data_IF_904834166334
#
_entry.id   IF_904834166334
#
_cell.length_a   1.000
_cell.length_b   1.000
_cell.length_c   1.000
_cell.angle_alpha   90.00
_cell.angle_beta   90.00
_cell.angle_gamma   90.00
#
_symmetry.space_group_name_H-M   'P 1'
#
loop_
_entity.id
_entity.type
_entity.pdbx_description
1 polymer ?
#
# COMPACT_ATOMS: atom_id res chain seq x y z
N UNK A 1 12.67 -36.00 -0.13
CA UNK A 1 11.90 -36.72 -1.23
C UNK A 1 10.61 -36.27 -1.04
N UNK A 2 9.75 -35.99 -1.95
CA UNK A 2 8.45 -35.71 -2.06
C UNK A 2 7.66 -37.12 -1.38
N UNK A 3 6.78 -37.05 -0.58
CA UNK A 3 5.80 -38.29 -0.23
C UNK A 3 4.26 -37.98 -1.06
N UNK A 4 4.03 -38.97 -1.59
CA UNK A 4 2.92 -39.40 -1.92
C UNK A 4 1.65 -39.69 -0.64
N UNK A 5 -0.02 -39.66 -1.60
CA UNK A 5 -0.59 -39.58 0.25
C UNK A 5 -0.56 -40.87 0.84
N UNK A 6 0.14 -42.12 0.74
CA UNK A 6 0.62 -42.62 1.55
C UNK A 6 1.71 -42.89 2.32
N UNK A 7 2.51 -41.76 2.29
CA UNK A 7 4.18 -41.11 2.82
C UNK A 7 5.29 -42.17 2.30
N UNK A 8 4.76 -42.28 1.17
CA UNK A 8 6.48 -43.31 0.32
C UNK A 8 6.69 -42.29 -0.45
N UNK A 9 7.79 -42.19 -0.76
CA UNK A 9 8.83 -41.43 -1.84
C UNK A 9 8.17 -41.92 -2.86
N UNK A 10 7.94 -40.59 -3.74
CA UNK A 10 7.32 -40.50 -4.80
C UNK A 10 8.43 -40.04 -5.81
N UNK A 11 8.68 -40.50 -6.96
CA UNK A 11 9.19 -40.02 -7.99
C UNK A 11 8.13 -39.54 -9.25
N UNK A 12 7.07 -39.63 -8.83
CA UNK A 12 5.99 -38.84 -9.54
C UNK A 12 6.18 -37.36 -9.65
N UNK A 13 6.60 -36.70 -8.93
CA UNK A 13 6.52 -35.63 -8.78
C UNK A 13 7.82 -35.26 -8.59
N UNK A 14 8.71 -34.78 -9.34
CA UNK A 14 9.78 -34.07 -9.47
C UNK A 14 9.62 -32.75 -9.48
N UNK A 15 10.74 -31.77 -8.73
CA UNK A 15 10.83 -30.64 -9.05
C UNK A 15 11.45 -30.42 -10.23
N UNK A 16 10.89 -29.71 -11.20
CA UNK A 16 11.41 -29.82 -12.75
C UNK A 16 12.76 -28.76 -12.24
N UNK A 17 13.06 -28.08 -11.40
CA UNK A 17 14.37 -27.13 -10.61
C UNK A 17 14.48 -27.62 -9.50
N UNK A 18 15.24 -28.42 -8.73
CA UNK A 18 15.27 -28.40 -7.66
C UNK A 18 16.16 -26.89 -6.94
N UNK A 19 17.07 -26.46 -6.94
CA UNK A 19 17.54 -25.01 -7.22
C UNK A 19 17.80 -24.48 -7.53
N UNK A 20 17.32 -23.14 -7.68
CA UNK A 20 17.29 -21.51 -7.95
C UNK A 20 18.31 -20.66 -7.33
N UNK A 21 19.36 -20.24 -8.49
CA UNK A 21 20.46 -19.19 -8.08
C UNK A 21 19.80 -17.67 -8.71
N UNK A 22 20.08 -16.64 -8.19
CA UNK A 22 19.57 -15.27 -8.57
C UNK A 22 20.88 -14.13 -7.74
N UNK A 23 20.90 -13.56 -8.63
CA UNK A 23 21.55 -11.87 -8.60
C UNK A 23 20.17 -11.34 -8.28
N UNK A 24 20.54 -10.41 -7.45
CA UNK A 24 19.44 -9.55 -6.74
C UNK A 24 19.84 -8.03 -6.73
N UNK A 25 19.63 -7.38 -7.16
CA UNK A 25 20.37 -5.60 -7.36
C UNK A 25 19.15 -4.54 -7.20
N UNK A 26 19.33 -3.70 -6.00
CA UNK A 26 18.28 -2.85 -5.87
C UNK A 26 18.99 -1.55 -5.38
N UNK A 27 18.69 -0.48 -6.10
CA UNK A 27 18.81 1.10 -5.75
C UNK A 27 17.90 1.67 -5.25
N UNK A 28 17.82 2.14 -4.25
CA UNK A 28 16.81 3.26 -4.05
C UNK A 28 16.88 5.05 -3.43
N UNK A 29 17.02 5.91 -3.79
CA UNK A 29 16.42 6.75 -3.53
C UNK A 29 15.24 7.99 -2.84
N UNK A 30 15.67 8.59 -1.86
CA UNK A 30 14.40 9.27 -1.04
C UNK A 30 14.95 11.02 -0.55
N UNK A 31 13.98 11.38 -1.11
CA UNK A 31 13.97 12.87 -0.72
C UNK A 31 12.75 12.90 0.44
N UNK A 32 13.21 13.83 1.32
CA UNK A 32 11.47 13.97 2.26
C UNK A 32 12.02 15.33 3.00
N UNK A 33 11.46 16.62 2.88
CA UNK A 33 11.00 17.86 3.09
C UNK A 33 10.21 17.43 4.04
N UNK A 34 9.25 16.58 3.94
CA UNK A 34 7.95 16.58 5.32
C UNK A 34 7.70 17.40 6.79
N UNK A 35 7.05 17.82 7.13
CA UNK A 35 7.00 18.09 8.71
C UNK A 35 5.39 17.69 8.93
N UNK A 36 5.46 17.44 9.95
CA UNK A 36 4.40 17.26 11.24
C UNK A 36 4.15 18.42 12.07
N UNK A 37 3.10 18.38 12.66
CA UNK A 37 2.99 19.47 13.59
C UNK A 37 2.32 18.90 14.81
N UNK A 38 2.13 19.44 15.55
CA UNK A 38 1.13 19.17 16.72
C UNK A 38 0.19 18.89 16.62
N UNK A 39 -0.97 17.80 17.61
CA UNK A 39 -2.05 17.50 16.98
C UNK A 39 -2.48 17.03 15.26
N UNK A 40 -1.88 16.91 14.96
CA UNK A 40 -1.68 16.64 13.62
C UNK A 40 -1.72 15.11 13.51
N UNK A 41 -2.24 14.44 12.61
CA UNK A 41 -1.86 13.10 11.82
C UNK A 41 -1.43 12.70 10.78
N UNK A 42 -0.21 12.37 10.27
CA UNK A 42 0.81 12.48 9.79
C UNK A 42 1.39 13.70 8.89
N UNK A 43 1.38 13.34 7.96
CA UNK A 43 2.12 14.81 7.14
C UNK A 43 1.59 15.81 7.00
N UNK A 44 2.38 17.07 7.08
CA UNK A 44 1.60 18.44 7.65
C UNK A 44 1.76 19.14 6.08
N UNK A 45 3.03 19.49 6.40
CA UNK A 45 3.49 20.15 4.97
C UNK A 45 4.93 20.04 4.57
N UNK A 46 4.59 20.20 3.45
CA UNK A 46 6.12 19.53 2.35
C UNK A 46 6.18 18.32 1.84
N UNK A 47 6.88 17.61 0.73
CA UNK A 47 7.04 16.57 0.26
C UNK A 47 7.76 15.17 0.57
N UNK A 48 7.28 14.09 0.59
CA UNK A 48 8.33 13.05 0.39
C UNK A 48 8.39 12.39 -1.06
N UNK A 49 9.75 12.21 -1.50
CA UNK A 49 10.01 11.55 -2.81
C UNK A 49 10.48 9.96 -2.52
N UNK A 50 10.31 8.89 -3.36
CA UNK A 50 11.01 8.27 -3.39
C UNK A 50 10.88 7.54 -4.57
N UNK A 51 12.29 6.86 -5.26
CA UNK A 51 12.05 5.66 -6.23
C UNK A 51 12.74 4.66 -6.13
N UNK A 52 12.75 3.38 -6.33
CA UNK A 52 13.44 2.27 -6.59
C UNK A 52 13.94 1.57 -7.46
N UNK A 53 14.72 1.23 -7.81
CA UNK A 53 15.25 0.34 -9.13
C UNK A 53 15.62 -1.20 -8.20
N UNK A 54 14.91 -2.01 -9.14
CA UNK A 54 15.35 -3.82 -8.80
C UNK A 54 15.69 -4.43 -10.16
N UNK A 55 16.61 -4.84 -10.33
CA UNK A 55 17.17 -5.72 -11.56
C UNK A 55 17.26 -7.49 -10.62
N UNK A 56 16.16 -7.95 -11.31
CA UNK A 56 16.79 -9.46 -10.69
C UNK A 56 17.55 -10.50 -12.03
N UNK A 57 18.46 -11.63 -12.28
CA UNK A 57 19.03 -12.49 -12.72
C UNK A 57 19.21 -13.63 -12.15
N UNK A 58 18.17 -14.48 -12.97
CA UNK A 58 18.55 -15.96 -12.69
C UNK A 58 19.63 -16.38 -13.42
N UNK A 59 20.79 -17.00 -12.41
CA UNK A 59 21.57 -17.69 -13.07
C UNK A 59 21.49 -19.17 -13.10
N UNK A 60 20.59 -19.49 -12.78
CA UNK A 60 20.82 -21.02 -12.33
C UNK A 60 19.94 -21.85 -14.15
N UNK A 61 19.52 -21.08 -15.30
CA UNK A 61 18.85 -21.54 -16.11
C UNK A 61 19.53 -22.11 -17.36
N UNK A 62 19.05 -23.34 -17.95
CA UNK A 62 19.74 -23.42 -19.20
C UNK A 62 19.47 -22.93 -20.20
N UNK A 63 20.13 -22.32 -21.10
CA UNK A 63 20.61 -21.53 -22.39
C UNK A 63 19.01 -21.70 -23.17
N UNK A 64 18.37 -22.57 -23.33
CA UNK A 64 16.90 -22.65 -23.90
C UNK A 64 15.82 -22.29 -23.54
N UNK A 65 15.82 -21.87 -22.16
CA UNK A 65 14.93 -21.61 -21.03
C UNK A 65 15.24 -19.60 -20.69
N UNK A 66 16.44 -19.20 -20.94
CA UNK A 66 16.53 -17.68 -20.79
C UNK A 66 15.53 -17.17 -21.85
N UNK A 67 15.18 -15.78 -21.27
CA UNK A 67 13.52 -15.14 -22.01
C UNK A 67 12.62 -15.61 -22.58
N UNK A 68 12.40 -17.15 -21.61
CA UNK A 68 11.45 -17.79 -21.86
C UNK A 68 10.29 -17.56 -20.38
N UNK A 69 8.82 -17.18 -20.83
CA UNK A 69 8.44 -16.33 -20.27
C UNK A 69 7.75 -17.72 -19.21
N UNK A 70 7.16 -17.03 -17.77
CA UNK A 70 6.95 -18.43 -17.02
C UNK A 70 8.10 -19.28 -16.29
N UNK A 71 9.22 -19.50 -17.22
CA UNK A 71 10.60 -19.54 -16.92
C UNK A 71 11.67 -19.03 -15.98
N UNK A 72 11.88 -17.90 -16.94
CA UNK A 72 12.78 -17.14 -16.25
C UNK A 72 12.24 -15.85 -15.59
N UNK A 73 12.94 -16.10 -14.40
CA UNK A 73 12.29 -14.98 -13.59
C UNK A 73 13.04 -13.93 -12.92
N UNK A 74 13.92 -13.62 -14.70
CA UNK A 74 14.50 -12.73 -14.17
C UNK A 74 13.46 -11.47 -14.52
N UNK A 75 13.46 -10.32 -14.04
CA UNK A 75 12.95 -8.78 -14.40
C UNK A 75 13.85 -7.44 -14.15
N UNK A 76 13.27 -7.12 -14.59
CA UNK A 76 13.61 -5.41 -14.26
C UNK A 76 12.48 -4.47 -13.64
N UNK A 77 12.64 -3.44 -12.72
CA UNK A 77 11.50 -3.20 -12.24
C UNK A 77 12.03 -1.59 -11.70
N UNK A 78 11.45 -0.57 -11.95
CA UNK A 78 11.53 0.77 -11.51
C UNK A 78 10.14 1.05 -11.14
N UNK A 79 10.13 1.47 -10.16
CA UNK A 79 8.90 2.28 -9.26
C UNK A 79 8.93 3.21 -8.58
N UNK A 80 8.11 4.35 -8.20
CA UNK A 80 8.37 5.55 -7.86
C UNK A 80 6.59 5.92 -7.04
N UNK A 81 7.33 6.71 -6.25
CA UNK A 81 6.25 7.59 -5.18
C UNK A 81 6.55 9.08 -4.59
N UNK A 82 5.35 9.84 -5.13
CA UNK A 82 5.38 11.33 -4.38
C UNK A 82 4.47 11.54 -3.57
N UNK A 83 4.72 12.10 -2.42
CA UNK A 83 3.52 12.34 -1.55
C UNK A 83 4.08 14.18 -1.25
N UNK A 84 2.95 14.69 -1.13
CA UNK A 84 2.97 16.67 -1.31
C UNK A 84 1.90 16.71 0.08
N UNK A 85 2.26 17.32 1.33
CA UNK A 85 0.74 18.03 2.09
C UNK A 85 1.41 19.59 2.06
N UNK A 86 0.05 20.17 1.76
CA UNK A 86 0.06 21.46 2.02
C UNK A 86 -1.15 21.59 2.71
N UNK A 87 -0.99 22.75 3.60
CA UNK A 87 -1.56 23.13 4.87
C UNK A 87 -2.42 24.15 4.14
N UNK A 88 -3.78 23.81 4.41
CA UNK A 88 -4.68 24.75 3.97
C UNK A 88 -5.56 26.12 5.10
N UNK A 89 -5.74 25.71 5.88
CA UNK A 89 -6.42 26.67 6.73
C UNK A 89 -6.47 26.45 8.46
N UNK A 90 -6.17 27.25 9.56
CA UNK A 90 -5.97 26.80 10.46
C UNK A 90 -7.39 27.11 11.53
N UNK A 91 -8.04 26.41 12.16
CA UNK A 91 -9.10 26.69 12.55
C UNK A 91 -9.30 25.18 13.55
N UNK A 92 -9.84 25.95 15.18
CA UNK A 92 -9.80 24.63 16.19
C UNK A 92 -8.15 24.62 16.73
N UNK A 93 -8.44 22.87 16.89
CA UNK A 93 -7.23 22.53 17.53
C UNK A 93 -5.92 22.31 16.49
N UNK A 94 -6.32 22.00 15.08
CA UNK A 94 -5.22 21.40 14.38
C UNK A 94 -5.47 22.58 12.83
N UNK A 95 -4.88 22.47 11.86
CA UNK A 95 -4.65 23.23 10.80
C UNK A 95 -5.17 21.67 9.25
N UNK A 96 -6.17 22.25 8.53
CA UNK A 96 -6.67 21.20 7.98
C UNK A 96 -5.37 21.37 6.87
N UNK A 97 -5.35 19.79 6.45
CA UNK A 97 -4.17 19.25 5.17
C UNK A 97 -5.11 18.97 3.69
N UNK A 98 -4.44 19.08 2.84
CA UNK A 98 -4.57 18.72 1.76
C UNK A 98 -3.18 17.95 1.52
N UNK A 99 -3.45 16.34 1.66
CA UNK A 99 -2.79 15.39 1.13
C UNK A 99 -2.47 14.80 -0.13
N UNK A 100 -1.23 14.94 -1.16
CA UNK A 100 -1.63 14.48 -2.46
C UNK A 100 -0.72 12.77 -2.66
N UNK A 101 -0.87 12.07 -3.10
CA UNK A 101 0.64 11.13 -3.52
C UNK A 101 -0.01 10.42 -4.76
N UNK A 102 1.26 9.93 -5.31
CA UNK A 102 1.02 9.65 -6.85
C UNK A 102 2.06 8.51 -6.15
N UNK A 103 2.05 7.16 -7.11
CA UNK A 103 2.89 6.45 -7.25
C UNK A 103 2.43 5.26 -8.28
N UNK A 104 3.55 5.25 -8.81
CA UNK A 104 3.84 3.82 -10.11
C UNK A 104 4.95 3.31 -10.25
N UNK A 105 4.66 2.52 -11.39
CA UNK A 105 5.87 1.28 -11.39
C UNK A 105 5.64 0.55 -12.79
N UNK A 106 7.03 0.10 -13.10
CA UNK A 106 7.17 -0.12 -14.66
C UNK A 106 8.19 -1.69 -14.55
N UNK A 107 7.55 -2.50 -15.28
CA UNK A 107 8.41 -4.09 -14.79
C UNK A 107 8.64 -4.60 -16.57
N UNK A 108 10.02 -5.15 -16.26
CA UNK A 108 9.98 -5.49 -17.92
C UNK A 108 10.68 -6.98 -17.18
N UNK A 109 10.74 -8.05 -18.18
CA UNK A 109 11.36 -9.06 -18.04
C UNK A 109 10.63 -10.28 -18.40
N UNK A 110 10.67 -11.50 -18.21
CA UNK A 110 9.74 -12.82 -18.67
C UNK A 110 8.82 -13.09 -17.40
N UNK A 111 9.70 -12.75 -16.31
CA UNK A 111 8.87 -13.00 -15.22
C UNK A 111 7.51 -12.14 -15.05
N UNK A 112 7.30 -10.71 -15.84
CA UNK A 112 6.40 -9.32 -15.22
C UNK A 112 5.37 -9.30 -16.04
N UNK A 113 5.07 -10.51 -16.71
CA UNK A 113 3.64 -11.04 -17.52
C UNK A 113 2.47 -11.22 -16.87
N UNK A 114 2.77 -11.92 -15.87
CA UNK A 114 1.59 -12.64 -14.86
C UNK A 114 0.80 -11.24 -13.72
N UNK A 115 1.06 -9.85 -14.30
CA UNK A 115 0.56 -8.86 -13.25
C UNK A 115 1.39 -8.50 -12.31
N UNK A 116 3.02 -8.13 -12.83
CA UNK A 116 3.74 -7.87 -11.78
C UNK A 116 3.28 -6.53 -10.87
N UNK A 117 2.67 -5.31 -11.35
CA UNK A 117 1.85 -4.23 -10.67
C UNK A 117 0.11 -4.40 -10.37
N UNK A 118 0.00 -4.52 -8.82
CA UNK A 118 -1.59 -4.87 -8.52
C UNK A 118 -1.74 -3.72 -7.67
N UNK A 119 -2.97 -2.98 -8.31
CA UNK A 119 -3.65 -2.03 -7.64
C UNK A 119 -5.13 -1.92 -7.56
N UNK A 120 -5.12 -1.21 -6.56
CA UNK A 120 -6.66 -1.84 -5.33
C UNK A 120 -6.24 -1.90 -4.06
N UNK A 121 -7.35 -1.80 -3.00
CA UNK A 121 -7.28 -2.01 -1.76
C UNK A 121 -6.68 -0.99 -0.71
N UNK A 122 -7.23 -0.55 0.82
CA UNK A 122 -6.80 0.32 1.24
C UNK A 122 -5.47 0.32 2.14
N UNK A 123 -4.50 0.91 2.01
CA UNK A 123 -3.26 0.68 2.63
C UNK A 123 -3.27 0.46 4.11
N UNK A 124 -2.47 0.27 4.63
CA UNK A 124 -2.47 0.27 6.37
C UNK A 124 -0.82 0.19 6.33
N UNK A 125 -0.48 -0.21 7.84
CA UNK A 125 0.62 -0.07 8.78
C UNK A 125 0.29 -1.45 9.40
N UNK A 126 1.30 -1.92 9.46
CA UNK A 126 1.49 -3.06 10.30
C UNK A 126 1.15 -2.34 11.76
N UNK A 127 0.51 -3.40 12.66
CA UNK A 127 0.17 -3.09 14.09
C UNK A 127 1.70 -2.48 15.06
N UNK A 128 1.62 -1.79 16.08
CA UNK A 128 3.19 -1.59 16.67
C UNK A 128 2.97 -2.05 17.59
N UNK A 129 2.44 -2.78 18.40
CA UNK A 129 2.58 -3.88 19.38
C UNK A 129 2.90 -5.08 19.09
N UNK A 130 2.57 -6.03 18.63
CA UNK A 130 3.37 -7.37 17.96
C UNK A 130 3.56 -7.60 16.58
N UNK A 131 3.69 -6.15 15.92
CA UNK A 131 4.10 -6.23 14.53
C UNK A 131 2.87 -6.98 13.52
N UNK A 132 1.61 -7.26 14.07
CA UNK A 132 1.04 -8.51 13.21
C UNK A 132 0.42 -7.23 12.13
N UNK A 133 0.17 -8.32 10.86
CA UNK A 133 -0.99 -7.60 9.88
C UNK A 133 -2.60 -7.78 10.40
N UNK A 134 -3.04 -6.76 11.44
CA UNK A 134 -4.40 -6.97 11.70
C UNK A 134 -5.03 -5.77 11.17
N UNK A 135 -6.45 -6.42 10.75
CA UNK A 135 -6.91 -5.43 9.97
C UNK A 135 -7.02 -4.97 8.59
N UNK A 136 -6.03 -5.98 7.99
CA UNK A 136 -4.69 -5.78 6.97
C UNK A 136 -4.53 -4.33 6.43
N UNK A 137 -3.01 -4.25 7.42
CA UNK A 137 -2.07 -3.72 7.90
C UNK A 137 -1.22 -4.26 7.26
N UNK A 138 -1.10 -4.20 6.21
CA UNK A 138 -0.03 -4.35 4.62
C UNK A 138 0.21 -2.51 3.80
N UNK A 139 1.16 -2.51 3.73
CA UNK A 139 1.84 -1.04 2.86
C UNK A 139 1.80 -1.45 1.34
N UNK A 140 0.69 -0.97 1.11
CA UNK A 140 -0.03 -1.01 -0.58
C UNK A 140 0.98 -0.21 -1.18
N UNK A 141 2.04 -0.64 -2.28
CA UNK A 141 2.17 0.44 -3.16
C UNK A 141 1.16 1.44 -3.79
N UNK A 142 0.44 0.49 -4.59
CA UNK A 142 -0.45 1.29 -5.29
C UNK A 142 -2.04 0.97 -4.83
N UNK A 143 -2.54 2.04 -4.08
CA UNK A 143 -3.89 2.06 -2.75
C UNK A 143 -4.76 2.66 -3.98
N UNK A 144 -5.90 1.98 -4.08
CA UNK A 144 -7.56 2.64 -4.86
C UNK A 144 -8.24 1.83 -3.35
N UNK A 145 -8.63 2.85 -3.11
CA UNK A 145 -10.03 2.39 -1.91
C UNK A 145 -10.96 2.25 -2.57
N UNK A 146 -12.00 1.17 -1.86
CA UNK A 146 -13.05 0.77 -2.28
C UNK A 146 -12.97 -0.05 -3.25
N UNK A 147 -11.59 -0.30 -4.27
CA UNK A 147 -11.58 -1.99 -4.58
C UNK A 147 -10.95 -3.00 -4.13
N UNK A 148 -11.10 -4.40 -4.12
CA UNK A 148 -10.70 -5.30 -3.81
C UNK A 148 -9.11 -5.48 -3.83
N UNK A 149 -8.13 -5.92 -3.10
CA UNK A 149 -6.78 -5.96 -3.09
C UNK A 149 -6.65 -7.09 -4.63
N UNK A 150 -5.33 -6.20 -5.30
CA UNK A 150 -5.34 -6.84 -6.83
C UNK A 150 -6.15 -6.84 -7.51
N UNK A 151 -7.36 -5.39 -7.45
CA UNK A 151 -8.54 -5.75 -8.62
C UNK A 151 -8.16 -5.58 -9.12
N UNK A 152 -7.01 -4.74 -10.51
CA UNK A 152 -5.81 -4.90 -11.28
C UNK A 152 -4.71 -4.83 -11.31
N UNK A 153 -4.26 -5.83 -12.12
CA UNK A 153 -2.91 -5.91 -12.69
C UNK A 153 -2.57 -5.68 -13.75
N UNK A 154 -0.89 -5.78 -13.82
CA UNK A 154 -0.28 -5.66 -15.32
C UNK A 154 1.04 -4.87 -15.15
N UNK A 155 1.93 -5.53 -15.87
CA UNK A 155 3.34 -4.38 -16.07
C UNK A 155 3.80 -3.06 -15.82
N UNK A 156 2.51 -2.55 -16.19
CA UNK A 156 2.67 -0.86 -16.23
C UNK A 156 1.96 -0.80 -15.01
N UNK A 157 1.79 0.11 -13.72
CA UNK A 157 0.80 0.70 -13.42
C UNK A 157 0.76 1.62 -12.63
N UNK A 158 -0.14 2.77 -12.44
CA UNK A 158 -0.17 4.09 -11.59
C UNK A 158 -1.33 3.80 -10.69
N UNK A 159 -0.83 4.81 -9.32
CA UNK A 159 -2.33 5.12 -8.67
C UNK A 159 -2.06 6.54 -8.23
N UNK A 160 -2.90 7.48 -7.88
CA UNK A 160 -3.21 8.86 -7.38
C UNK A 160 -4.28 8.72 -6.36
N UNK A 161 -3.83 9.79 -5.20
CA UNK A 161 -5.15 9.94 -4.12
C UNK A 161 -4.93 11.09 -3.67
N UNK A 162 -5.86 11.95 -3.89
CA UNK A 162 -5.87 13.08 -3.02
C UNK A 162 -7.09 13.14 -1.96
N UNK A 163 -6.63 13.62 -0.60
CA UNK A 163 -7.00 13.28 0.78
C UNK A 163 -6.90 14.58 1.67
N UNK A 164 -8.07 15.22 1.47
CA UNK A 164 -8.31 16.13 2.61
C UNK A 164 -8.59 16.16 4.19
N UNK A 165 -7.86 16.01 4.52
CA UNK A 165 -7.95 15.87 6.56
C UNK A 165 -8.11 16.99 7.61
N UNK A 166 -9.09 16.85 8.08
CA UNK A 166 -9.17 17.81 8.91
C UNK A 166 -9.98 16.92 10.61
N UNK A 167 -9.42 17.92 11.66
CA UNK A 167 -10.01 18.02 13.11
C UNK A 167 -11.04 18.10 13.18
N UNK A 168 -11.50 16.71 13.74
CA UNK A 168 -13.30 16.45 14.22
C UNK A 168 -13.06 17.05 15.41
N UNK A 169 -12.27 16.41 16.75
CA UNK A 169 -12.50 16.13 18.12
C UNK A 169 -11.14 16.43 18.90
N UNK A 170 -10.80 16.90 19.81
CA UNK A 170 -10.02 16.63 20.53
C UNK A 170 -10.57 16.22 22.04
N UNK A 171 -10.73 14.76 22.27
CA UNK A 171 -11.44 14.20 23.46
C UNK A 171 -10.58 14.50 24.71
N UNK A 172 -9.22 13.99 24.35
CA UNK A 172 -8.04 13.95 25.32
C UNK A 172 -8.75 13.67 26.77
N UNK A 173 -9.40 12.43 26.37
CA UNK A 173 -9.85 11.98 27.86
C UNK A 173 -9.31 10.19 28.31
N UNK A 174 -9.27 10.20 28.80
CA UNK A 174 -8.84 8.59 29.89
C UNK A 174 -10.20 7.73 30.31
N UNK A 175 -9.97 6.63 30.08
CA UNK A 175 -10.89 5.97 30.85
C UNK A 175 -11.02 5.73 32.37
N UNK A 176 -10.88 6.67 32.69
CA UNK A 176 -10.97 6.24 34.46
C UNK A 176 -9.52 5.55 34.79
N UNK A 177 -8.88 4.80 35.69
CA UNK A 177 -7.69 3.75 36.06
C UNK A 177 -7.63 3.14 34.95
N UNK A 178 -8.20 2.91 34.06
CA UNK A 178 -7.85 2.16 32.29
C UNK A 178 -6.25 2.81 31.89
N UNK A 179 -5.76 1.27 31.56
CA UNK A 179 -4.62 2.02 30.62
C UNK A 179 -4.88 2.29 28.81
N UNK A 180 -6.33 3.16 29.01
CA UNK A 180 -6.96 3.07 27.76
C UNK A 180 -7.33 4.89 27.70
N UNK A 181 -6.16 5.46 27.04
CA UNK A 181 -6.44 6.97 26.75
C UNK A 181 -6.95 7.25 24.81
N UNK A 182 -8.34 7.91 25.38
CA UNK A 182 -8.53 8.72 23.93
C UNK A 182 -8.20 9.96 23.71
N UNK A 183 -7.10 10.47 22.97
CA UNK A 183 -6.41 11.51 22.18
C UNK A 183 -7.81 12.40 21.42
N UNK A 184 -7.58 12.05 19.79
CA UNK A 184 -8.59 12.39 19.12
C UNK A 184 -8.91 11.51 18.07
N UNK A 185 -9.84 12.97 17.45
CA UNK A 185 -10.58 12.04 15.68
C UNK A 185 -10.26 13.19 14.83
N UNK A 186 -10.01 12.90 13.75
CA UNK A 186 -9.33 13.46 12.69
C UNK A 186 -10.20 12.56 11.06
N UNK A 187 -11.10 13.63 10.90
CA UNK A 187 -11.74 13.51 9.66
C UNK A 187 -10.75 13.45 8.19
N UNK A 188 -11.39 12.49 7.28
CA UNK A 188 -10.78 12.53 5.89
C UNK A 188 -11.30 11.99 4.45
N UNK A 189 -11.37 13.42 3.76
CA UNK A 189 -12.05 12.73 2.37
C UNK A 189 -11.20 12.66 1.72
N UNK A 190 -11.27 11.87 0.98
CA UNK A 190 -10.39 11.34 -0.09
C UNK A 190 -10.91 10.83 -1.71
N UNK A 191 -10.02 11.34 -2.60
CA UNK A 191 -10.35 10.68 -3.75
C UNK A 191 -8.99 10.23 -4.44
N UNK A 192 -9.67 8.33 -5.33
CA UNK A 192 -8.37 7.74 -5.26
C UNK A 192 -8.46 7.52 -6.78
N UNK A 193 -7.81 7.87 -7.52
CA UNK A 193 -7.57 7.20 -8.80
C UNK A 193 -6.60 6.18 -9.40
N UNK A 194 -6.43 5.32 -10.13
CA UNK A 194 -5.60 4.09 -10.74
C UNK A 194 -5.97 3.34 -11.84
N UNK A 195 -4.70 2.93 -12.76
CA UNK A 195 -4.94 1.78 -13.49
C UNK A 195 -3.79 0.96 -13.35
N UNK A 196 -3.64 -0.60 -14.10
CA UNK A 196 -2.81 -1.48 -14.01
C UNK A 196 -3.08 -1.63 -15.90
N UNK A 197 -2.21 -2.35 -16.99
CA UNK A 197 -2.33 -1.99 -18.25
C UNK A 197 -1.00 -3.06 -18.25
N UNK A 198 -1.43 -3.85 -19.71
CA UNK A 198 -0.96 -4.99 -20.35
C UNK A 198 -1.72 -5.23 -21.19
N UNK A 199 -1.26 -4.77 -22.83
CA UNK A 199 -0.22 -4.18 -23.21
C UNK A 199 -1.01 -2.59 -23.81
N UNK A 200 -2.15 -2.27 -23.40
CA UNK A 200 -2.82 -1.01 -23.64
C UNK A 200 -3.29 0.25 -22.54
N UNK A 201 -2.53 1.12 -22.36
CA UNK A 201 -2.50 2.05 -21.37
C UNK A 201 -3.65 2.87 -21.39
N UNK A 202 -4.86 2.47 -22.56
CA UNK A 202 -5.86 3.18 -22.86
C UNK A 202 -7.19 2.81 -21.89
N UNK A 203 -6.75 1.97 -20.90
CA UNK A 203 -7.51 1.17 -20.52
C UNK A 203 -8.75 2.22 -19.24
N UNK A 204 -10.16 2.08 -19.01
CA UNK A 204 -10.58 3.18 -18.26
C UNK A 204 -9.79 2.88 -16.90
N UNK A 205 -9.89 3.93 -16.72
CA UNK A 205 -9.01 3.71 -14.87
C UNK A 205 -10.16 3.71 -13.80
N UNK A 206 -9.74 3.08 -12.66
CA UNK A 206 -10.14 2.78 -11.59
C UNK A 206 -10.41 3.92 -10.71
N UNK A 207 -11.56 4.45 -10.33
CA UNK A 207 -11.89 5.63 -9.47
C UNK A 207 -12.56 5.48 -8.41
N UNK A 208 -12.13 6.51 -7.32
CA UNK A 208 -13.60 5.96 -6.07
C UNK A 208 -13.08 7.53 -5.34
N UNK A 209 -14.59 7.86 -4.80
CA UNK A 209 -14.31 8.90 -3.52
C UNK A 209 -14.76 8.14 -2.86
N UNK A 210 -14.51 8.69 -1.16
CA UNK A 210 -15.08 8.33 -0.15
C UNK A 210 -14.77 8.67 1.36
N UNK A 211 -14.84 8.89 2.52
CA UNK A 211 -14.85 9.53 3.84
C UNK A 211 -13.91 8.33 5.04
N UNK A 212 -13.33 8.57 5.65
CA UNK A 212 -12.18 8.51 6.72
C UNK A 212 -12.68 8.75 8.15
N UNK A 213 -12.82 8.15 9.02
CA UNK A 213 -12.63 8.68 10.60
C UNK A 213 -11.42 7.72 10.72
N UNK A 214 -10.20 8.58 11.41
CA UNK A 214 -9.19 8.43 12.09
C UNK A 214 -9.41 8.60 13.91
N UNK A 215 -9.31 7.52 14.93
CA UNK A 215 -9.39 7.33 15.76
C UNK A 215 -7.79 7.38 16.34
N UNK A 216 -7.36 8.63 17.68
CA UNK A 216 -6.37 7.75 18.05
C UNK A 216 -6.42 7.50 19.98
N UNK A 217 -6.08 6.68 20.00
CA UNK A 217 -6.10 5.92 21.50
C UNK A 217 -4.39 5.61 21.56
N UNK A 218 -4.26 6.10 23.07
CA UNK A 218 -3.03 5.67 23.57
C UNK A 218 -3.39 4.61 24.67
N UNK A 219 -2.51 3.10 24.52
CA UNK A 219 -2.95 2.28 25.24
C UNK A 219 -1.73 2.23 25.80
N UNK A 220 -1.73 1.65 27.33
CA UNK A 220 -0.79 1.25 28.20
C UNK A 220 0.12 2.66 28.66
N UNK A 221 -0.50 4.29 28.17
CA UNK A 221 0.23 4.71 28.26
C UNK A 221 1.01 5.28 27.59
N UNK A 222 1.85 4.07 26.59
CA UNK A 222 2.78 4.53 25.41
C UNK A 222 3.00 3.76 24.34
N UNK A 223 1.78 2.72 24.02
CA UNK A 223 1.28 2.45 22.78
C UNK A 223 0.40 3.62 22.19
N UNK A 224 0.60 4.14 21.13
CA UNK A 224 0.12 5.06 20.35
C UNK A 224 -0.84 3.50 19.24
N UNK A 225 -2.39 3.59 19.22
CA UNK A 225 -3.06 3.05 18.53
C UNK A 225 -4.06 3.27 17.13
N UNK A 226 -3.94 3.45 16.59
CA UNK A 226 -4.40 4.39 15.41
C UNK A 226 -5.91 3.33 14.41
N UNK A 227 -7.14 3.69 14.83
CA UNK A 227 -8.02 2.93 14.20
C UNK A 227 -8.32 4.04 13.21
N UNK A 228 -8.92 3.36 11.88
CA UNK A 228 -9.14 3.98 11.05
C UNK A 228 -10.14 3.23 10.65
N UNK A 229 -11.79 3.75 10.18
CA UNK A 229 -12.86 3.33 9.65
C UNK A 229 -13.25 4.23 8.32
N UNK A 230 -13.27 3.61 7.31
CA UNK A 230 -13.67 4.10 6.40
C UNK A 230 -14.77 4.13 5.49
N UNK A 231 -15.28 4.40 4.53
CA UNK A 231 -16.54 3.78 3.71
C UNK A 231 -16.21 4.23 2.34
N UNK A 232 -16.18 3.85 1.45
CA UNK A 232 -15.43 4.18 -0.05
C UNK A 232 -16.68 3.63 -0.80
N UNK A 233 -16.82 4.61 -1.95
CA UNK A 233 -18.05 4.68 -3.61
C UNK A 233 -16.85 4.72 -4.35
N UNK A 234 -17.24 3.46 -5.20
CA UNK A 234 -16.63 3.32 -6.54
C UNK A 234 -17.34 4.12 -7.22
N UNK A 235 -16.77 5.10 -8.59
CA UNK A 235 -17.21 6.06 -9.31
C UNK A 235 -17.42 5.00 -10.79
N UNK A 236 -16.12 4.46 -10.52
CA UNK A 236 -15.57 3.46 -11.88
C UNK A 236 -14.92 2.44 -11.68
N UNK A 237 -15.51 1.39 -12.73
CA UNK A 237 -15.18 -0.15 -12.50
C UNK A 237 -15.26 -1.62 -11.45
N UNK A 238 -16.37 -0.41 -10.51
CA UNK A 238 -17.07 -1.47 -9.64
C UNK A 238 -18.82 -0.70 -9.31
N UNK A 239 -19.40 -1.11 -8.48
CA UNK A 239 -21.04 -0.90 -8.61
C UNK A 239 -20.77 -1.32 -6.59
N UNK A 240 -20.92 -0.60 -6.11
CA UNK A 240 -21.64 -0.44 -4.56
C UNK A 240 -20.92 -0.15 -3.45
N UNK A 241 -21.08 0.17 -2.30
CA UNK A 241 -20.54 0.60 -1.20
C UNK A 241 -19.34 -0.33 -0.17
N UNK A 242 -18.06 -0.04 -0.53
CA UNK A 242 -17.04 -0.58 0.33
C UNK A 242 -17.00 0.06 1.89
N UNK A 243 -17.06 -1.26 2.63
CA UNK A 243 -16.56 -0.34 4.19
C UNK A 243 -15.39 -0.91 4.83
N UNK A 244 -14.43 -0.67 5.38
CA UNK A 244 -13.03 -1.04 6.01
C UNK A 244 -13.28 -0.47 7.25
N UNK A 245 -12.40 -1.35 8.10
CA UNK A 245 -11.59 -0.92 9.19
C UNK A 245 -9.97 -1.68 8.83
N UNK A 246 -9.37 -0.48 9.89
CA UNK A 246 -7.65 -0.38 9.65
C UNK A 246 -6.97 -0.17 10.32
N UNK A 247 -6.09 -0.57 11.20
CA UNK A 247 -5.05 -0.10 11.66
C UNK A 247 -4.31 0.72 11.48
N UNK A 248 -3.47 1.86 11.77
CA UNK A 248 -1.79 2.25 11.36
C UNK A 248 -2.34 3.91 10.30
N UNK A 249 -1.57 4.83 10.03
CA UNK A 249 -1.81 6.13 9.19
C UNK A 249 -2.19 5.83 8.50
N UNK A 250 -2.71 6.70 7.31
CA UNK A 250 -3.46 7.64 6.27
C UNK A 250 -1.86 7.27 5.67
N UNK A 251 -2.08 6.98 4.36
CA UNK A 251 -0.49 7.00 3.12
C UNK A 251 -0.02 9.07 3.92
#
# INVERSE_FOLDING_TARGET
ELLNGGLESTAAYVLTQPAARFTDFRASVSYVTSRTHSFQTGGTRGISLFVEGKVRHQLSLTDSLIGVEGFDRSFEELNGRLRAYVPLWGGGHATHVLALQVSGGAARGPKTQFGHFRVGGASGTPEDVTGLELFGGSSIFLPVRGFGRSFRAGRYAWASSAEYRFPLALVNRGWSAWPVHFDRLVGALFWDIGNAWEPNPFGTAITSVGAEVTSQLLGFYDTEVRLRTGVAFPLTGANGVSTYLRIGLPF
#
